data_IF_383928142739
#
_entry.id   IF_383928142739
#
_cell.length_a   1.000
_cell.length_b   1.000
_cell.length_c   1.000
_cell.angle_alpha   90.00
_cell.angle_beta   90.00
_cell.angle_gamma   90.00
#
_symmetry.space_group_name_H-M   'P 1'
#
loop_
_entity.id
_entity.type
_entity.pdbx_description
1 polymer ?
#
# COMPACT_ATOMS: atom_id res chain seq x y z
N UNK A 1 -4.41 11.72 8.09
CA UNK A 1 -3.85 10.50 7.22
C UNK A 1 -3.21 11.07 5.43
N UNK A 2 -2.26 10.46 5.10
CA UNK A 2 -1.16 11.05 3.89
C UNK A 2 -1.13 9.71 3.16
N UNK A 3 -1.98 10.23 1.75
CA UNK A 3 -2.16 8.76 0.74
C UNK A 3 -1.45 8.57 -0.14
N UNK A 4 -0.56 7.76 -0.53
CA UNK A 4 0.67 8.48 -1.84
C UNK A 4 -0.11 6.92 -2.30
N UNK A 5 -0.56 7.52 -3.93
CA UNK A 5 -0.53 6.89 -4.79
C UNK A 5 0.21 6.57 -5.64
N UNK A 6 0.86 5.85 -6.41
CA UNK A 6 1.85 5.61 -7.85
C UNK A 6 0.97 4.75 -9.16
N UNK A 7 0.92 5.97 -9.92
CA UNK A 7 -0.27 5.46 -11.17
C UNK A 7 1.16 5.05 -12.12
N UNK A 8 2.36 4.69 -12.04
CA UNK A 8 3.02 5.23 -13.31
C UNK A 8 3.57 3.77 -13.73
N UNK A 9 3.66 3.54 -14.83
CA UNK A 9 3.94 2.14 -15.63
C UNK A 9 4.93 1.22 -14.82
N UNK A 10 5.07 -0.14 -14.78
CA UNK A 10 5.30 -0.93 -14.20
C UNK A 10 7.29 -1.18 -15.24
N UNK A 11 7.82 -1.37 -13.62
CA UNK A 11 9.43 -1.35 -14.21
C UNK A 11 9.99 -0.02 -14.13
N UNK A 12 9.60 1.50 -13.56
CA UNK A 12 10.45 2.25 -13.46
C UNK A 12 10.94 2.38 -12.08
N UNK A 13 11.20 1.21 -11.07
CA UNK A 13 12.68 1.43 -10.01
C UNK A 13 11.40 2.07 -8.98
N UNK A 14 9.90 2.71 -9.06
CA UNK A 14 9.38 3.13 -8.13
C UNK A 14 9.42 2.83 -6.93
N UNK A 15 9.03 1.13 -6.10
CA UNK A 15 8.67 0.68 -5.34
C UNK A 15 10.35 0.79 -4.79
N UNK A 16 11.25 0.85 -4.97
CA UNK A 16 12.70 0.65 -4.28
C UNK A 16 12.64 2.64 -3.85
N UNK A 17 12.08 3.55 -4.32
CA UNK A 17 12.38 4.42 -4.31
C UNK A 17 11.57 5.04 -3.09
N UNK A 18 9.78 4.51 -2.91
CA UNK A 18 9.16 4.12 -1.94
C UNK A 18 9.57 3.42 -0.84
N UNK A 19 10.39 2.50 -1.03
CA UNK A 19 11.16 1.49 0.44
C UNK A 19 12.03 2.34 0.59
N UNK A 20 12.61 2.70 0.45
CA UNK A 20 14.16 3.91 0.28
C UNK A 20 13.83 4.82 0.84
N UNK A 21 12.46 5.49 0.82
CA UNK A 21 12.16 6.70 1.45
C UNK A 21 11.30 6.26 2.80
N UNK A 22 10.39 5.45 2.75
CA UNK A 22 9.76 4.97 3.92
C UNK A 22 10.67 4.39 4.85
N UNK A 23 12.03 3.92 4.62
CA UNK A 23 12.98 3.49 5.71
C UNK A 23 13.75 4.90 5.87
N UNK A 24 14.43 5.56 5.52
CA UNK A 24 14.97 6.69 5.40
C UNK A 24 14.53 7.50 6.83
N UNK A 25 13.10 7.67 6.54
CA UNK A 25 12.61 8.65 7.74
C UNK A 25 11.80 7.96 8.47
N UNK A 26 11.83 7.98 9.90
CA UNK A 26 10.84 7.20 10.89
C UNK A 26 9.52 7.51 10.65
N UNK A 27 8.47 6.44 10.30
CA UNK A 27 7.17 6.70 9.95
C UNK A 27 6.37 5.34 10.50
N UNK A 28 5.07 5.55 10.58
CA UNK A 28 4.04 4.26 11.06
C UNK A 28 3.42 4.46 9.13
N UNK A 29 3.31 3.07 8.50
CA UNK A 29 3.42 3.04 7.29
C UNK A 29 2.55 1.62 6.93
N UNK A 30 1.42 1.77 6.20
CA UNK A 30 0.63 1.17 5.45
C UNK A 30 1.35 0.59 4.41
N UNK A 31 1.88 -0.39 3.81
CA UNK A 31 2.39 -0.89 2.09
C UNK A 31 1.34 -1.28 1.55
N UNK A 32 0.85 -1.35 0.52
CA UNK A 32 -0.68 -2.39 -0.05
C UNK A 32 0.51 -2.42 -1.58
N UNK A 33 0.24 -4.37 -1.82
CA UNK A 33 0.43 -5.05 -3.05
C UNK A 33 -0.40 -5.69 -3.31
N UNK A 34 -0.88 -5.77 -4.69
CA UNK A 34 -1.18 -6.69 -5.15
C UNK A 34 -1.84 -8.12 -4.71
N UNK A 35 -0.33 -9.18 -4.29
CA UNK A 35 -0.90 -10.02 -4.36
C UNK A 35 0.25 -10.53 -3.00
N UNK A 36 -0.05 -12.05 -2.40
CA UNK A 36 0.42 -12.78 -0.77
C UNK A 36 1.73 -13.07 -1.15
N UNK A 37 2.30 -13.54 -2.49
CA UNK A 37 3.50 -13.85 -2.88
C UNK A 37 4.45 -12.74 -2.73
N UNK A 38 4.58 -11.38 -3.08
CA UNK A 38 5.07 -10.54 -2.98
C UNK A 38 5.75 -10.01 -1.48
N UNK A 39 4.74 -10.57 -0.55
CA UNK A 39 5.17 -10.14 0.85
C UNK A 39 6.74 -10.42 1.45
N UNK A 40 7.00 -11.60 0.91
CA UNK A 40 8.43 -12.33 1.54
C UNK A 40 9.29 -11.22 0.67
N UNK A 41 9.13 -11.03 -0.83
CA UNK A 41 10.30 -10.53 -1.12
C UNK A 41 10.39 -8.97 -0.54
N UNK A 42 8.97 -8.39 -0.17
CA UNK A 42 8.87 -6.77 -0.03
C UNK A 42 9.67 -6.78 1.42
N UNK A 43 9.23 -7.74 2.08
CA UNK A 43 9.97 -7.86 3.36
C UNK A 43 11.48 -7.79 3.56
N UNK A 44 11.92 -8.89 3.11
CA UNK A 44 13.41 -8.77 2.68
C UNK A 44 14.07 -7.18 2.20
N UNK A 45 13.37 -6.91 1.10
CA UNK A 45 14.10 -5.43 0.28
C UNK A 45 14.11 -4.00 1.75
N UNK A 46 12.66 -4.13 2.55
CA UNK A 46 12.86 -3.36 3.02
C UNK A 46 13.68 -3.74 4.42
N UNK A 47 14.20 -4.66 5.17
CA UNK A 47 14.89 -5.26 5.80
C UNK A 47 16.71 -4.75 5.15
N UNK A 48 16.63 -4.99 4.09
CA UNK A 48 17.98 -4.94 3.53
C UNK A 48 17.85 -3.12 2.92
N UNK A 49 17.27 -2.54 2.58
CA UNK A 49 17.24 -0.85 2.61
C UNK A 49 17.30 -0.17 4.19
N UNK A 50 17.03 -0.94 5.40
CA UNK A 50 16.81 -0.14 6.38
C UNK A 50 18.52 -0.80 7.09
N UNK A 51 18.86 -1.70 6.98
CA UNK A 51 20.09 -1.99 7.13
C UNK A 51 21.26 -1.34 6.74
N UNK A 52 21.06 -0.42 5.04
CA UNK A 52 21.60 0.32 4.85
C UNK A 52 21.70 1.39 5.26
N UNK A 53 20.15 2.34 5.35
CA UNK A 53 19.87 2.83 6.17
C UNK A 53 20.76 3.64 7.77
N UNK A 54 20.46 2.40 8.59
CA UNK A 54 21.15 2.20 9.64
C UNK A 54 19.44 2.83 10.70
N UNK A 55 18.38 2.08 10.09
CA UNK A 55 16.96 2.53 10.61
C UNK A 55 16.45 0.61 11.14
N UNK A 56 16.31 0.49 12.16
CA UNK A 56 15.09 -0.56 12.51
C UNK A 56 13.49 -0.47 12.59
N UNK A 57 12.90 -0.18 11.42
CA UNK A 57 11.59 -0.64 11.68
C UNK A 57 10.82 -1.92 12.17
N UNK A 58 10.46 -1.89 12.72
CA UNK A 58 9.11 -2.72 13.12
C UNK A 58 8.45 -3.74 11.74
N UNK A 59 9.26 -4.81 10.99
CA UNK A 59 7.91 -5.06 9.88
C UNK A 59 7.58 -5.86 10.53
N UNK A 60 5.83 -5.69 9.35
CA UNK A 60 4.87 -6.94 9.90
C UNK A 60 4.20 -7.16 8.68
N UNK A 61 3.23 -8.50 8.23
CA UNK A 61 2.19 -8.19 7.05
C UNK A 61 0.96 -9.06 7.73
N UNK A 62 -0.36 -8.38 7.02
CA UNK A 62 -1.28 -9.00 7.29
C UNK A 62 -1.58 -9.66 6.27
N UNK A 63 -1.94 -11.02 6.48
CA UNK A 63 -3.06 -12.11 4.98
C UNK A 63 -3.89 -12.63 5.81
N UNK A 64 -4.36 -13.15 4.54
CA UNK A 64 -5.53 -14.33 5.03
C UNK A 64 -5.64 -15.82 5.69
N UNK A 65 -4.11 -15.85 5.77
CA UNK A 65 -2.89 -17.27 5.90
C UNK A 65 -2.90 -17.10 7.41
N UNK A 66 -2.61 -15.98 7.95
CA UNK A 66 -1.95 -15.63 9.56
C UNK A 66 -3.40 -15.50 10.27
N UNK A 67 -4.15 -15.01 9.14
CA UNK A 67 -6.18 -15.04 9.59
C UNK A 67 -7.21 -14.63 8.83
N UNK A 68 -8.35 -15.47 9.00
CA UNK A 68 -9.38 -15.62 8.58
C UNK A 68 -9.97 -14.21 8.05
N UNK A 69 -10.37 -13.89 6.69
CA UNK A 69 -10.90 -12.73 6.24
C UNK A 69 -11.47 -11.33 7.04
N UNK A 70 -12.14 -11.90 7.95
CA UNK A 70 -12.62 -11.31 9.00
C UNK A 70 -11.81 -10.61 9.88
N UNK A 71 -11.05 -11.16 10.11
CA UNK A 71 -9.56 -11.44 11.08
C UNK A 71 -8.43 -10.48 11.01
N UNK A 72 -8.39 -9.91 9.39
CA UNK A 72 -7.76 -9.34 8.32
C UNK A 72 -8.40 -7.71 8.38
N UNK A 73 -9.40 -7.78 7.82
CA UNK A 73 -10.09 -6.71 8.71
C UNK A 73 -9.94 -5.77 10.13
N UNK A 74 -10.21 -6.79 10.92
CA UNK A 74 -10.29 -6.52 12.29
C UNK A 74 -8.57 -6.05 12.30
N UNK A 75 -7.49 -6.68 12.28
CA UNK A 75 -6.16 -6.61 12.38
C UNK A 75 -5.65 -5.12 12.10
N UNK A 76 -6.27 -4.74 10.35
CA UNK A 76 -6.12 -3.44 9.73
C UNK A 76 -6.36 -2.25 10.90
N UNK A 77 -7.62 -2.36 11.34
CA UNK A 77 -8.16 -1.61 12.23
C UNK A 77 -7.83 -0.88 13.38
N UNK A 78 -7.00 -2.16 14.01
CA UNK A 78 -6.25 -2.59 15.41
C UNK A 78 -5.02 -1.68 15.02
N UNK A 79 -4.53 -1.76 14.10
CA UNK A 79 -2.81 -1.29 14.10
C UNK A 79 -2.25 -0.05 14.29
N UNK A 80 -3.67 1.60 14.37
CA UNK A 80 -3.04 2.41 15.09
C UNK A 80 -3.09 2.30 16.53
N UNK A 81 -3.69 1.44 17.15
CA UNK A 81 -3.64 1.26 18.40
C UNK A 81 -2.83 0.40 19.17
N UNK A 82 -2.55 -0.63 17.96
CA UNK A 82 -0.88 -1.67 18.81
C UNK A 82 0.25 -1.14 18.48
N UNK A 83 0.28 -0.59 17.70
CA UNK A 83 1.54 0.67 17.05
C UNK A 83 1.79 1.78 17.85
N UNK A 84 0.70 2.18 18.35
CA UNK A 84 0.53 3.88 19.13
C UNK A 84 2.07 4.48 19.52
N UNK A 85 2.97 3.12 20.40
CA UNK A 85 4.23 3.82 20.81
C UNK A 85 5.15 3.79 20.32
N UNK A 86 4.69 3.09 19.01
CA UNK A 86 6.45 2.69 17.95
C UNK A 86 6.15 4.08 16.81
N UNK A 87 7.55 4.94 16.60
CA UNK A 87 7.88 5.74 15.68
C UNK A 87 8.19 5.29 14.39
N UNK A 88 8.50 4.24 14.34
CA UNK A 88 8.87 3.41 12.77
C UNK A 88 8.13 1.91 12.73
N UNK A 89 7.01 2.07 12.15
CA UNK A 89 6.76 0.36 11.86
C UNK A 89 6.16 0.35 10.18
N UNK A 90 6.45 -0.68 9.87
CA UNK A 90 6.01 -0.84 8.16
C UNK A 90 5.32 -2.14 8.31
N UNK A 91 3.53 -1.96 7.62
CA UNK A 91 2.99 -3.19 7.83
C UNK A 91 2.01 -3.20 6.08
N UNK A 92 2.65 -4.49 6.28
CA UNK A 92 2.11 -5.04 4.57
C UNK A 92 1.23 -5.53 4.10
N UNK A 93 -0.04 -5.06 3.36
CA UNK A 93 -0.94 -5.90 3.02
C UNK A 93 -1.58 -6.24 1.78
N UNK A 94 -2.46 -6.53 1.29
CA UNK A 94 -2.90 -6.62 -0.11
C UNK A 94 -4.23 -5.32 -0.46
N UNK A 95 -4.33 -5.29 -1.32
CA UNK A 95 -5.25 -4.63 -2.15
C UNK A 95 -6.73 -4.99 -1.29
N UNK A 96 -7.43 -6.37 -1.65
CA UNK A 96 -8.29 -6.58 -0.56
C UNK A 96 -8.58 -6.49 0.39
N UNK A 97 -7.28 -6.61 1.55
CA UNK A 97 -7.44 -6.14 2.81
C UNK A 97 -7.76 -4.84 2.99
N UNK A 98 -7.37 -3.79 1.95
CA UNK A 98 -7.78 -2.17 2.04
C UNK A 98 -8.38 -1.85 2.24
N UNK A 99 -9.82 -2.41 0.81
CA UNK A 99 -10.83 -1.93 0.28
C UNK A 99 -11.72 -2.37 1.87
N UNK A 100 -11.59 -3.49 2.14
CA UNK A 100 -12.49 -3.80 3.29
C UNK A 100 -12.23 -3.51 4.78
N UNK A 101 -11.19 -2.97 4.81
CA UNK A 101 -10.60 -2.09 6.57
C UNK A 101 -11.45 -0.59 6.66
N UNK A 102 -11.44 -0.71 8.04
CA UNK A 102 -11.79 1.20 8.63
C UNK A 102 -10.65 1.74 8.32
N UNK A 103 -9.79 2.66 7.94
CA UNK A 103 -8.99 3.26 8.35
C UNK A 103 -9.35 4.67 9.19
N UNK A 104 -10.46 5.06 9.40
CA UNK A 104 -10.71 5.76 10.57
C UNK A 104 -9.56 6.70 11.46
N UNK A 105 -8.95 5.09 12.15
CA UNK A 105 -7.85 5.44 12.89
C UNK A 105 -6.43 5.74 12.45
N UNK A 106 -6.68 5.87 11.33
CA UNK A 106 -4.76 5.99 10.80
C UNK A 106 -4.50 7.99 10.72
N UNK A 107 -4.92 8.25 11.45
CA UNK A 107 -4.11 10.01 11.58
C UNK A 107 -2.49 9.68 11.94
N UNK A 108 -1.77 9.96 11.13
CA UNK A 108 -0.12 10.24 11.47
C UNK A 108 0.50 9.04 10.51
N UNK A 109 -0.51 8.09 9.59
CA UNK A 109 0.36 7.19 9.09
C UNK A 109 0.46 7.61 7.65
N UNK A 110 1.19 6.92 6.53
CA UNK A 110 1.55 6.75 5.09
C UNK A 110 0.98 5.63 5.15
N UNK A 111 -0.21 6.17 4.17
CA UNK A 111 -0.50 4.69 2.89
C UNK A 111 0.27 4.95 1.68
N UNK A 112 0.90 4.14 1.27
CA UNK A 112 1.23 3.68 -0.05
C UNK A 112 0.59 2.39 -0.59
N UNK A 113 0.36 2.60 -1.82
CA UNK A 113 -0.23 1.77 -3.18
C UNK A 113 0.63 1.30 -3.88
N UNK A 114 1.55 0.34 -4.15
CA UNK A 114 2.06 -0.56 -5.57
C UNK A 114 0.92 -1.32 -6.13
N UNK A 115 0.83 -0.28 -7.45
CA UNK A 115 0.31 -0.89 -8.60
C UNK A 115 -1.30 -0.95 -8.58
N UNK A 116 -1.66 0.47 -8.65
CA UNK A 116 -2.85 0.89 -8.26
C UNK A 116 -3.90 0.02 -9.27
N UNK A 117 -5.02 -1.17 -8.64
CA UNK A 117 -5.98 -1.95 -8.86
C UNK A 117 -6.74 -0.93 -9.82
N UNK A 118 -7.08 -1.52 -10.88
CA UNK A 118 -7.59 -0.79 -12.14
C UNK A 118 -8.96 -0.55 -12.06
N UNK A 119 -9.51 -0.55 -11.01
CA UNK A 119 -10.72 -0.52 -10.36
C UNK A 119 -11.16 0.77 -9.63
N UNK A 120 -10.03 1.38 -9.13
CA UNK A 120 -9.80 2.03 -7.72
C UNK A 120 -10.04 3.25 -9.30
N UNK A 121 -9.25 3.07 -10.39
CA UNK A 121 -9.33 4.12 -11.24
C UNK A 121 -10.67 4.13 -12.33
N UNK A 122 -11.42 3.56 -11.17
CA UNK A 122 -13.17 3.93 -12.22
C UNK A 122 -13.49 5.29 -11.84
N UNK A 123 -13.26 6.46 -12.99
CA UNK A 123 -13.68 7.57 -13.12
C UNK A 123 -15.01 7.21 -14.01
N UNK A 124 -15.93 7.81 -13.74
CA UNK A 124 -17.25 8.25 -14.84
C UNK A 124 -17.05 9.55 -14.97
N UNK A 125 -16.24 10.17 -16.49
CA UNK A 125 -16.17 11.54 -17.16
C UNK A 125 -17.22 11.42 -18.01
N UNK A 126 -18.20 12.52 -17.64
CA UNK A 126 -19.13 12.74 -18.35
C UNK A 126 -18.27 13.78 -19.18
N UNK A 127 -18.66 13.50 -21.07
CA UNK A 127 -17.81 13.98 -21.86
C UNK A 127 -18.55 14.40 -22.56
N UNK A 128 -18.65 15.70 -23.32
CA UNK A 128 -19.21 16.11 -24.45
C UNK A 128 -18.98 15.38 -25.95
N UNK A 129 -18.49 14.76 -26.06
CA UNK A 129 -17.98 13.51 -26.89
C UNK A 129 -18.59 12.18 -27.50
N UNK A 130 -18.97 11.74 -28.32
CA UNK A 130 -20.20 10.87 -29.00
C UNK A 130 -19.19 9.89 -28.87
N UNK A 131 -19.83 8.88 -29.30
CA UNK A 131 -19.76 7.28 -29.08
C UNK A 131 -18.64 7.20 -30.70
N UNK A 132 -19.14 8.08 -31.52
CA UNK A 132 -18.00 7.78 -32.83
C UNK A 132 -16.60 8.48 -32.48
N UNK A 133 -16.34 9.44 -31.58
CA UNK A 133 -15.07 9.60 -31.30
C UNK A 133 -14.18 8.67 -30.72
N UNK A 134 -14.70 7.73 -29.46
CA UNK A 134 -14.15 6.79 -28.80
C UNK A 134 -13.55 5.81 -29.72
N UNK A 135 -14.82 5.14 -30.60
CA UNK A 135 -14.56 3.90 -31.83
C UNK A 135 -13.45 4.49 -32.59
N UNK A 136 -12.84 6.15 -32.74
CA UNK A 136 -11.90 5.54 -33.87
C UNK A 136 -10.22 6.11 -32.79
N UNK A 137 -10.31 6.16 -32.42
CA UNK A 137 -9.26 6.55 -30.97
C UNK A 137 -8.53 5.19 -29.91
N UNK A 138 -9.90 4.46 -29.43
CA UNK A 138 -9.53 3.17 -28.59
C UNK A 138 -10.07 2.01 -29.57
N UNK A 139 -10.05 1.49 -30.67
CA UNK A 139 -10.06 0.14 -31.13
C UNK A 139 -8.64 -0.03 -32.25
#
# INVERSE_FOLDING_TARGET
MKVFVDESRAGAGKTREAIDRIVYYPCKTLFITERKDAFAELEARFRKAARKAKTDPVIRHIHSGNHGGRGVVKRIAELPSDYSTLDHVIVIATHEALLRSDLSGFHGWRIVIDEVPRFLDFQEKRTSLDAAFFKHHYT
#
